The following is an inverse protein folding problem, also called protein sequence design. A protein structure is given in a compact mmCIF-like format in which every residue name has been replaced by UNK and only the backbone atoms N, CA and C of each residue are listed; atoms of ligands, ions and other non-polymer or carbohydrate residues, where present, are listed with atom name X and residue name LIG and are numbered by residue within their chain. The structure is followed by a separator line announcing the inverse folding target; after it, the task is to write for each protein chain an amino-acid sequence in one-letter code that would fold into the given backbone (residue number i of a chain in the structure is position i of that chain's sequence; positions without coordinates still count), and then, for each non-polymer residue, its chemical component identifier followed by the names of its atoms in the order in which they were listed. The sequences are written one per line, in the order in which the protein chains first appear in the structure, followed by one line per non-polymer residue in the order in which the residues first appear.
data_IF_068703529550
#
_entry.id   IF_068703529550
#
_cell.length_a   1.000
_cell.length_b   1.000
_cell.length_c   1.000
_cell.angle_alpha   90.00
_cell.angle_beta   90.00
_cell.angle_gamma   90.00
#
_symmetry.space_group_name_H-M   'P 1'
#
loop_
_entity.id
_entity.type
_entity.pdbx_description
1 polymer ?
#
# COMPACT_ATOMS: atom_id res chain seq x y z
N UNK A 1 20.39 6.99 -31.10
CA UNK A 1 19.55 7.24 -29.66
C UNK A 1 20.46 6.60 -28.73
N UNK A 2 21.30 7.39 -27.94
CA UNK A 2 22.41 6.53 -26.58
C UNK A 2 21.29 6.80 -25.74
N UNK A 3 20.81 4.91 -25.28
CA UNK A 3 20.07 5.00 -24.28
C UNK A 3 20.92 5.46 -22.92
N UNK A 4 20.66 5.76 -22.34
CA UNK A 4 21.47 6.97 -21.04
C UNK A 4 21.45 5.28 -20.27
N UNK A 5 22.59 4.80 -20.00
CA UNK A 5 22.68 3.21 -19.35
C UNK A 5 22.27 3.88 -18.11
N UNK A 6 21.29 2.29 -17.60
CA UNK A 6 20.97 2.52 -16.31
C UNK A 6 21.67 2.53 -15.14
N UNK A 7 21.67 3.68 -13.98
CA UNK A 7 22.74 3.73 -12.77
C UNK A 7 22.78 2.27 -12.16
N UNK A 8 23.85 1.39 -12.06
CA UNK A 8 23.98 0.67 -11.16
C UNK A 8 25.03 0.77 -9.63
N UNK A 9 24.86 0.17 -8.93
CA UNK A 9 25.71 -0.07 -7.40
C UNK A 9 26.36 -0.99 -7.43
N UNK A 10 27.30 -0.63 -6.63
CA UNK A 10 28.35 -2.02 -6.21
C UNK A 10 27.93 -2.92 -5.32
N UNK A 11 26.25 -2.89 -4.62
CA UNK A 11 25.98 -3.99 -4.06
C UNK A 11 25.29 -4.35 -5.28
N UNK A 12 26.13 -5.76 -5.39
CA UNK A 12 25.65 -6.19 -7.01
C UNK A 12 24.47 -6.82 -7.14
N UNK A 13 24.27 -7.80 -6.01
CA UNK A 13 22.85 -8.59 -6.36
C UNK A 13 21.18 -7.65 -6.14
N UNK A 14 22.14 -5.75 -5.77
CA UNK A 14 20.38 -4.97 -7.06
C UNK A 14 20.61 -4.22 -7.64
N UNK A 15 21.47 -5.06 -8.90
CA UNK A 15 21.65 -4.92 -10.44
C UNK A 15 20.86 -5.71 -10.84
N UNK A 16 19.40 -5.27 -11.44
CA UNK A 16 18.68 -6.36 -12.18
C UNK A 16 17.60 -6.37 -11.27
N UNK A 17 17.80 -6.62 -9.53
CA UNK A 17 16.93 -6.90 -8.81
C UNK A 17 15.86 -5.75 -9.03
N UNK A 18 14.70 -7.00 -9.23
CA UNK A 18 13.09 -6.42 -9.66
C UNK A 18 12.42 -5.55 -8.60
N UNK A 19 12.86 -5.84 -7.31
CA UNK A 19 11.74 -4.62 -6.21
C UNK A 19 12.90 -3.88 -5.83
N UNK A 20 13.92 -3.83 -5.20
CA UNK A 20 15.05 -3.14 -4.75
C UNK A 20 16.33 -2.80 -5.62
N UNK A 21 16.30 -2.30 -6.80
CA UNK A 21 17.57 -1.87 -7.57
C UNK A 21 18.03 -0.24 -7.02
N UNK A 22 18.96 0.36 -7.16
CA UNK A 22 19.44 1.29 -6.73
C UNK A 22 18.58 2.50 -6.64
N UNK A 23 17.96 2.55 -8.52
CA UNK A 23 16.64 3.28 -8.38
C UNK A 23 15.39 3.31 -7.27
N UNK A 24 14.96 2.57 -6.51
CA UNK A 24 14.23 2.55 -5.50
C UNK A 24 14.78 3.02 -4.43
N UNK A 25 15.44 2.36 -3.78
CA UNK A 25 15.71 2.75 -2.26
C UNK A 25 14.22 2.88 -1.27
N UNK A 26 13.85 2.21 -0.61
CA UNK A 26 12.84 2.30 -0.02
C UNK A 26 13.44 2.36 1.41
N UNK A 27 12.56 3.08 2.14
CA UNK A 27 12.85 3.04 3.75
C UNK A 27 11.90 1.97 4.34
N UNK A 28 12.20 1.74 5.56
CA UNK A 28 11.71 0.80 6.56
C UNK A 28 12.32 0.71 8.20
N UNK A 29 11.64 0.11 8.63
CA UNK A 29 11.80 -0.73 10.23
C UNK A 29 12.11 -2.11 10.58
N UNK A 30 13.54 -1.97 10.76
CA UNK A 30 14.14 -3.17 10.82
C UNK A 30 14.79 -3.15 12.26
N UNK A 31 15.11 -4.63 12.60
CA UNK A 31 16.06 -5.19 13.56
C UNK A 31 16.49 -6.27 13.44
N UNK A 32 17.60 -6.38 14.26
CA UNK A 32 17.94 -7.77 13.99
C UNK A 32 17.92 -8.47 15.59
N UNK A 33 17.91 -9.87 15.84
CA UNK A 33 17.49 -10.45 16.69
C UNK A 33 17.75 -10.31 18.14
N UNK A 34 17.18 -9.26 19.27
CA UNK A 34 18.17 -8.67 20.25
C UNK A 34 18.44 -7.15 20.34
N UNK A 35 18.42 -6.42 19.18
CA UNK A 35 18.57 -5.02 18.72
C UNK A 35 17.46 -4.24 18.90
N UNK A 36 17.54 -3.00 18.71
CA UNK A 36 16.83 -1.69 18.93
C UNK A 36 16.17 -1.62 17.41
N UNK A 37 15.06 -1.42 17.38
CA UNK A 37 14.81 -0.69 16.00
C UNK A 37 15.12 0.22 15.24
N UNK A 38 15.59 0.24 14.25
CA UNK A 38 16.29 1.20 13.32
C UNK A 38 15.75 1.06 12.15
N UNK A 39 16.00 2.17 11.46
CA UNK A 39 15.77 2.46 10.04
C UNK A 39 16.91 2.24 9.24
N UNK A 40 16.38 1.30 7.97
CA UNK A 40 16.71 0.87 7.33
C UNK A 40 16.57 1.35 5.69
N UNK A 41 17.70 1.32 4.35
CA UNK A 41 16.94 1.21 3.02
C UNK A 41 17.35 0.23 2.32
N UNK A 42 16.20 -0.29 1.80
CA UNK A 42 16.61 -1.75 0.61
C UNK A 42 17.21 -1.61 -0.38
N UNK A 43 18.49 -2.33 -0.64
CA UNK A 43 19.18 -2.06 -1.95
C UNK A 43 19.75 -3.67 -1.79
N UNK A 44 18.93 -4.39 -3.28
CA UNK A 44 18.71 -5.86 -3.09
C UNK A 44 18.44 -6.57 -2.24
N UNK A 45 18.65 -7.61 -1.90
CA UNK A 45 18.62 -8.41 -0.81
C UNK A 45 19.81 -8.28 0.55
N UNK A 46 19.67 -7.35 0.58
CA UNK A 46 20.41 -6.46 1.84
C UNK A 46 19.91 -5.01 2.10
N UNK A 47 19.86 -4.59 3.38
CA UNK A 47 19.06 -3.79 3.92
C UNK A 47 20.69 -2.88 4.90
N UNK A 48 21.07 -1.37 4.02
CA UNK A 48 21.29 -0.55 4.92
C UNK A 48 21.17 0.07 6.02
N UNK A 49 22.26 -0.03 7.16
CA UNK A 49 21.43 0.23 8.45
C UNK A 49 21.84 1.88 8.40
N UNK A 50 20.88 2.96 8.74
CA UNK A 50 21.37 4.35 8.07
C UNK A 50 21.66 5.00 9.64
N UNK A 51 21.43 4.60 10.97
CA UNK A 51 22.32 4.96 11.67
C UNK A 51 23.47 4.57 11.92
N UNK A 52 23.88 3.16 11.40
CA UNK A 52 25.37 3.10 10.90
C UNK A 52 26.40 3.71 9.97
N UNK A 53 25.50 3.75 8.91
CA UNK A 53 26.35 4.76 8.18
C UNK A 53 26.61 6.36 8.15
N UNK A 54 25.55 6.99 9.10
CA UNK A 54 25.13 8.28 10.03
C UNK A 54 27.03 8.38 10.81
N UNK A 55 26.74 7.01 11.70
CA UNK A 55 27.94 7.14 12.69
C UNK A 55 29.49 6.91 11.89
N UNK A 56 29.60 6.56 10.37
CA UNK A 56 30.66 6.16 9.60
C UNK A 56 30.99 7.79 9.29
N UNK A 57 30.33 8.67 9.28
CA UNK A 57 30.58 10.50 8.83
C UNK A 57 30.13 10.71 7.30
N UNK A 58 29.15 9.54 7.23
CA UNK A 58 29.25 9.63 5.71
C UNK A 58 27.45 10.87 4.76
N UNK A 59 26.94 11.32 5.70
CA UNK A 59 25.96 12.74 5.70
C UNK A 59 26.26 13.08 6.50
N UNK A 60 26.02 14.70 5.85
CA UNK A 60 25.77 16.17 5.86
C UNK A 60 24.93 16.84 5.43
N UNK A 61 24.89 18.13 6.04
CA UNK A 61 23.54 18.84 5.76
C UNK A 61 22.70 18.21 5.93
N UNK A 62 21.33 18.52 4.81
CA UNK A 62 20.08 18.44 4.78
C UNK A 62 19.88 16.43 4.57
N UNK A 63 21.10 15.83 4.68
CA UNK A 63 20.81 14.65 4.33
C UNK A 63 21.09 13.85 5.83
N UNK A 64 22.13 14.56 6.50
CA UNK A 64 22.33 14.56 7.88
C UNK A 64 20.89 14.89 8.65
N UNK A 65 20.46 15.67 8.62
CA UNK A 65 19.26 16.06 9.36
C UNK A 65 18.02 15.09 9.11
N UNK A 66 17.93 14.26 8.01
CA UNK A 66 17.01 13.32 7.56
C UNK A 66 17.35 12.10 8.41
N UNK A 67 18.75 11.35 8.50
CA UNK A 67 19.10 10.23 9.08
C UNK A 67 18.29 10.59 10.42
N UNK A 68 18.95 11.52 10.89
CA UNK A 68 18.91 11.63 12.31
C UNK A 68 17.19 11.80 13.05
N UNK A 69 16.78 12.55 11.85
CA UNK A 69 14.88 12.28 11.98
C UNK A 69 14.82 10.97 11.89
N UNK A 70 15.39 9.59 11.29
CA UNK A 70 14.48 8.32 11.49
C UNK A 70 15.23 7.76 12.49
N UNK A 71 15.73 7.76 13.37
CA UNK A 71 16.17 7.69 14.54
C UNK A 71 15.33 7.25 15.65
N UNK A 72 15.17 6.34 16.36
CA UNK A 72 14.26 5.89 17.18
C UNK A 72 13.04 5.36 16.84
N UNK A 73 13.51 4.35 15.69
CA UNK A 73 12.45 3.47 15.19
C UNK A 73 10.98 3.69 14.52
N UNK A 74 11.35 4.89 13.73
CA UNK A 74 9.96 5.22 13.21
C UNK A 74 10.07 6.20 12.38
N UNK A 75 9.64 6.08 11.11
CA UNK A 75 10.00 7.73 9.98
C UNK A 75 8.53 8.92 10.28
N UNK A 76 8.31 8.46 11.36
CA UNK A 76 7.56 10.24 11.50
C UNK A 76 8.07 11.28 11.08
N UNK A 77 8.86 11.43 12.20
CA UNK A 77 9.98 12.73 12.36
C UNK A 77 10.77 12.71 11.22
N UNK A 78 11.19 12.01 9.85
CA UNK A 78 11.84 12.34 8.83
C UNK A 78 10.46 12.99 7.95
N UNK A 79 9.55 12.07 7.87
CA UNK A 79 8.05 12.38 7.52
C UNK A 79 7.70 13.77 7.62
N UNK A 80 7.83 14.40 8.70
CA UNK A 80 7.49 15.67 9.01
C UNK A 80 8.52 16.28 8.76
N UNK A 81 9.97 16.50 7.89
CA UNK A 81 10.50 17.70 7.34
C UNK A 81 10.57 17.65 6.05
N UNK A 82 10.04 17.13 5.31
CA UNK A 82 9.30 16.78 3.85
C UNK A 82 9.85 17.05 3.01
N UNK A 83 9.48 17.76 1.74
CA UNK A 83 10.05 17.18 0.54
C UNK A 83 11.75 16.95 0.59
N UNK A 84 12.42 18.30 1.18
CA UNK A 84 13.82 18.61 0.44
C UNK A 84 14.40 17.69 1.41
N UNK A 85 13.87 17.35 2.74
CA UNK A 85 15.41 16.62 3.30
C UNK A 85 14.83 14.93 2.43
N UNK A 86 13.64 14.54 1.96
CA UNK A 86 13.84 13.40 1.39
C UNK A 86 14.43 13.05 0.17
N UNK A 87 14.65 14.45 -0.50
CA UNK A 87 15.43 14.47 -1.75
C UNK A 87 16.59 14.37 -1.43
N UNK A 88 17.26 15.20 -0.07
CA UNK A 88 18.77 15.29 0.27
C UNK A 88 19.56 13.85 0.21
N UNK A 89 18.33 13.35 1.16
CA UNK A 89 18.48 11.46 1.72
C UNK A 89 18.85 11.00 0.45
N UNK A 90 18.06 10.92 -0.61
CA UNK A 90 17.82 10.14 -1.72
C UNK A 90 19.11 9.91 -2.71
N UNK A 91 19.74 11.83 -2.90
CA UNK A 91 20.75 12.14 -3.77
C UNK A 91 21.88 11.51 -3.09
N UNK A 92 22.04 11.53 -2.02
CA UNK A 92 23.07 11.07 -0.99
C UNK A 92 23.50 9.60 -0.77
N UNK A 93 22.11 9.23 -0.89
CA UNK A 93 22.36 7.77 -1.00
C UNK A 93 22.42 6.76 -2.34
N UNK A 94 22.36 7.82 -3.23
CA UNK A 94 22.40 7.42 -4.81
C UNK A 94 24.11 7.09 -5.41
N UNK A 95 24.45 8.13 -4.51
CA UNK A 95 26.06 8.62 -4.42
C UNK A 95 26.89 7.37 -4.13
N UNK A 96 26.28 7.48 -2.56
CA UNK A 96 27.27 6.17 -1.35
C UNK A 96 26.90 4.95 -2.28
N UNK A 97 26.24 4.66 -2.47
CA UNK A 97 25.74 3.21 -3.02
C UNK A 97 25.84 3.11 -4.86
N UNK A 98 26.12 3.96 -5.27
CA UNK A 98 26.32 3.99 -6.96
C UNK A 98 27.78 2.87 -6.96
N UNK A 99 27.53 2.42 -8.15
CA UNK A 99 28.96 1.20 -8.67
C UNK A 99 30.46 1.90 -8.55
N UNK A 100 30.25 3.32 -8.63
CA UNK A 100 31.53 3.77 -8.09
C UNK A 100 32.29 4.86 -7.23
N UNK A 101 31.47 4.80 -6.13
CA UNK A 101 31.29 5.19 -4.55
C UNK A 101 32.96 4.94 -4.27
N UNK A 102 33.01 5.43 -3.55
CA UNK A 102 34.50 5.53 -3.03
C UNK A 102 34.30 5.43 -1.40
N UNK A 103 33.15 5.04 -0.63
CA UNK A 103 32.65 4.62 0.39
C UNK A 103 32.11 2.97 0.70
N UNK A 104 32.40 2.64 -0.22
CA UNK A 104 32.52 1.31 -0.33
C UNK A 104 32.57 0.26 1.04
N UNK A 105 34.13 0.64 1.33
CA UNK A 105 34.70 -0.66 2.52
C UNK A 105 34.18 0.23 3.69
N UNK A 106 33.37 1.27 4.04
CA UNK A 106 32.71 2.07 4.88
C UNK A 106 31.61 1.83 5.10
N UNK A 107 30.17 1.49 4.46
CA UNK A 107 29.49 0.89 3.88
C UNK A 107 28.98 -0.38 4.07
N UNK A 108 29.96 -1.40 3.78
CA UNK A 108 29.65 -2.94 3.58
C UNK A 108 29.62 -3.36 5.23
N UNK A 109 29.80 -2.42 6.60
CA UNK A 109 30.08 -2.93 7.98
C UNK A 109 28.27 -2.39 8.19
N UNK A 110 27.97 -1.59 7.30
CA UNK A 110 26.42 -1.03 7.82
C UNK A 110 25.34 -1.79 7.20
N UNK A 111 25.80 -2.91 5.46
CA UNK A 111 24.81 -3.89 4.73
C UNK A 111 24.26 -5.05 5.93
N UNK A 112 23.07 -5.38 6.40
CA UNK A 112 22.79 -6.75 6.72
C UNK A 112 22.39 -7.22 5.86
N UNK A 113 22.05 -8.43 5.79
CA UNK A 113 21.08 -9.14 4.74
C UNK A 113 20.34 -9.33 5.08
N UNK A 114 19.01 -8.88 4.23
CA UNK A 114 17.05 -8.79 4.72
C UNK A 114 17.21 -9.68 5.65
N UNK A 115 17.22 -11.30 4.62
CA UNK A 115 16.82 -12.54 5.75
C UNK A 115 16.85 -12.74 6.70
N UNK A 116 18.10 -11.80 7.59
CA UNK A 116 18.24 -12.01 8.94
C UNK A 116 18.16 -10.89 9.76
N UNK A 117 16.92 -10.05 9.16
CA UNK A 117 16.73 -8.73 9.54
C UNK A 117 15.04 -9.18 9.92
N UNK A 118 14.72 -8.58 10.80
CA UNK A 118 12.93 -8.93 10.78
C UNK A 118 12.52 -7.08 10.93
N UNK A 119 11.45 -7.12 10.10
CA UNK A 119 10.85 -5.65 9.73
C UNK A 119 9.34 -5.63 10.40
N UNK A 120 9.43 -4.07 10.34
CA UNK A 120 8.43 -3.38 11.24
C UNK A 120 6.83 -2.55 10.88
N UNK A 121 6.19 -2.19 11.27
CA UNK A 121 5.79 -0.52 10.61
C UNK A 121 6.56 0.23 10.76
N UNK A 122 6.64 0.98 9.39
CA UNK A 122 7.69 2.02 9.10
C UNK A 122 8.07 3.38 10.09
N UNK A 123 6.03 3.12 10.39
CA UNK A 123 5.64 4.40 10.76
C UNK A 123 4.82 4.54 12.06
N UNK A 124 4.23 5.13 13.20
CA UNK A 124 3.54 5.32 14.10
C UNK A 124 2.77 6.14 13.29
N UNK A 125 1.11 5.22 13.76
CA UNK A 125 0.02 5.52 12.87
C UNK A 125 -0.78 6.06 13.81
N UNK A 126 -1.22 7.92 13.61
CA UNK A 126 -2.02 8.36 14.35
C UNK A 126 -3.67 7.86 13.83
N UNK A 127 -3.82 8.52 12.90
CA UNK A 127 -4.78 7.91 11.91
C UNK A 127 -4.77 7.67 10.99
N UNK A 128 -5.74 6.72 10.68
CA UNK A 128 -5.98 5.46 9.29
C UNK A 128 -7.43 5.67 8.47
N UNK A 129 -7.37 6.45 7.00
CA UNK A 129 -8.58 6.58 6.14
C UNK A 129 -8.54 5.75 5.85
N UNK A 130 -9.26 5.33 5.09
CA UNK A 130 -9.45 4.12 3.83
C UNK A 130 -10.62 4.46 2.81
N UNK A 131 -10.27 4.87 1.95
CA UNK A 131 -11.07 5.47 0.70
C UNK A 131 -11.69 4.50 -0.22
N UNK A 132 -12.42 4.65 -1.15
CA UNK A 132 -13.59 3.96 -1.76
C UNK A 132 -12.70 4.34 -3.43
N UNK A 133 -11.42 4.71 -4.29
CA UNK A 133 -11.81 5.43 -5.24
C UNK A 133 -12.17 4.25 -6.41
N UNK A 134 -11.64 2.97 -6.08
CA UNK A 134 -11.75 2.13 -7.53
C UNK A 134 -13.12 2.00 -7.86
N UNK A 135 -13.36 2.76 -9.00
CA UNK A 135 -14.85 2.40 -9.92
C UNK A 135 -15.56 1.77 -10.11
N UNK A 136 -14.69 0.64 -10.72
CA UNK A 136 -14.98 -0.84 -10.92
C UNK A 136 -15.59 -1.74 -9.92
N UNK A 137 -14.42 -1.52 -8.86
CA UNK A 137 -14.71 -2.30 -7.66
C UNK A 137 -16.35 -1.39 -6.87
N UNK A 138 -16.81 -0.48 -7.27
CA UNK A 138 -17.72 0.15 -6.34
C UNK A 138 -18.57 -0.11 -7.44
N UNK A 139 -18.97 -0.80 -8.55
CA UNK A 139 -19.57 -0.86 -9.48
C UNK A 139 -20.35 -1.81 -9.36
N UNK A 140 -18.71 -2.80 -9.02
CA UNK A 140 -19.21 -4.64 -9.43
C UNK A 140 -20.00 -4.82 -7.86
N UNK A 141 -19.75 -4.26 -6.72
CA UNK A 141 -19.63 -4.57 -5.29
C UNK A 141 -21.48 -3.91 -5.07
N UNK A 142 -21.62 -2.65 -5.91
CA UNK A 142 -22.73 -2.08 -6.06
C UNK A 142 -23.64 -3.33 -6.45
N UNK A 143 -23.61 -3.59 -7.83
CA UNK A 143 -24.51 -4.41 -9.05
C UNK A 143 -24.78 -5.87 -7.94
N UNK A 144 -24.00 -5.77 -6.67
CA UNK A 144 -24.71 -7.41 -6.15
C UNK A 144 -25.58 -6.84 -4.75
N UNK A 145 -25.80 -5.55 -4.57
CA UNK A 145 -26.67 -4.97 -3.29
C UNK A 145 -27.54 -3.83 -3.97
N UNK A 146 -27.26 -3.34 -5.21
CA UNK A 146 -28.23 -2.49 -6.00
C UNK A 146 -28.24 -2.48 -7.78
N UNK A 147 -28.66 -3.52 -8.13
CA UNK A 147 -27.84 -3.38 -9.22
C UNK A 147 -28.56 -3.12 -10.64
N UNK A 148 -29.67 -2.44 -10.19
CA UNK A 148 -30.40 -1.42 -11.04
C UNK A 148 -29.33 -0.03 -11.14
N UNK A 149 -28.39 0.11 -10.31
CA UNK A 149 -27.79 1.73 -9.70
C UNK A 149 -26.69 1.32 -8.89
N UNK A 150 -25.94 0.79 -8.95
CA UNK A 150 -24.58 -0.01 -8.20
C UNK A 150 -23.86 1.12 -7.60
N UNK A 151 -23.80 2.36 -8.45
CA UNK A 151 -22.68 3.38 -7.69
C UNK A 151 -23.74 4.55 -6.90
N UNK A 152 -23.64 4.72 -6.23
CA UNK A 152 -24.32 6.09 -5.45
C UNK A 152 -24.18 7.48 -6.09
N UNK A 153 -24.87 8.40 -5.98
CA UNK A 153 -25.08 9.05 -6.85
C UNK A 153 -23.65 10.45 -6.52
N UNK A 154 -22.86 10.32 -5.42
CA UNK A 154 -21.89 11.25 -5.09
C UNK A 154 -20.78 10.77 -5.63
N UNK A 155 -20.39 9.28 -5.54
CA UNK A 155 -19.05 8.83 -5.77
C UNK A 155 -18.04 9.59 -7.46
N UNK A 156 -19.10 9.86 -8.14
CA UNK A 156 -18.25 10.50 -8.92
C UNK A 156 -17.82 12.15 -9.00
N UNK A 157 -18.51 12.53 -7.52
CA UNK A 157 -18.11 14.42 -7.20
C UNK A 157 -17.18 14.29 -5.94
N UNK A 158 -17.22 13.29 -5.29
CA UNK A 158 -16.39 13.02 -3.95
C UNK A 158 -15.47 11.68 -3.76
N UNK A 159 -14.19 11.72 -3.75
CA UNK A 159 -13.96 10.66 -2.99
C UNK A 159 -14.29 10.63 -1.93
N UNK A 160 -15.10 9.14 -1.33
CA UNK A 160 -15.31 8.80 -0.48
C UNK A 160 -14.49 8.44 0.21
N UNK A 161 -14.16 8.29 1.74
CA UNK A 161 -13.97 7.45 2.76
C UNK A 161 -14.38 7.23 3.85
N UNK A 162 -13.97 6.42 5.01
CA UNK A 162 -14.02 6.26 6.48
C UNK A 162 -12.89 6.30 6.96
N UNK A 163 -13.60 6.84 8.65
CA UNK A 163 -12.13 6.25 9.35
C UNK A 163 -11.82 4.68 9.62
N UNK A 164 -10.33 4.31 9.97
CA UNK A 164 -10.16 2.74 9.62
C UNK A 164 -9.69 2.94 11.02
N UNK A 165 -9.11 1.42 11.26
CA UNK A 165 -8.72 1.41 12.75
C UNK A 165 -6.90 1.70 12.70
N UNK A 166 -6.25 2.44 13.35
CA UNK A 166 -4.90 2.57 13.10
C UNK A 166 -4.39 1.20 13.88
N UNK A 167 -5.06 0.81 14.90
CA UNK A 167 -4.34 0.17 16.25
C UNK A 167 -3.94 -1.53 15.86
N UNK A 168 -5.04 -1.50 14.75
CA UNK A 168 -5.10 -2.85 14.15
C UNK A 168 -4.29 -3.51 13.07
N UNK A 169 -3.22 -2.26 12.55
CA UNK A 169 -2.35 -2.33 11.88
C UNK A 169 -1.25 -2.95 12.01
N UNK A 170 -0.61 -4.11 10.82
CA UNK A 170 0.07 -4.97 11.36
C UNK A 170 1.19 -4.95 9.90
N UNK A 171 2.37 -5.48 10.25
CA UNK A 171 3.31 -5.48 9.19
C UNK A 171 2.92 -6.55 8.28
N UNK A 172 3.73 -6.44 7.33
CA UNK A 172 3.30 -8.39 6.72
C UNK A 172 4.26 -9.56 7.31
N UNK A 173 3.62 -10.46 7.29
CA UNK A 173 3.75 -11.89 7.84
C UNK A 173 2.92 -11.80 9.09
N UNK A 174 2.05 -11.24 9.75
CA UNK A 174 1.19 -10.85 10.47
C UNK A 174 0.13 -11.89 10.67
N UNK A 175 -0.33 -13.02 11.42
CA UNK A 175 -1.48 -13.89 11.34
C UNK A 175 -2.49 -13.04 11.45
N UNK A 176 -3.42 -13.70 10.20
CA UNK A 176 -4.88 -13.10 10.13
C UNK A 176 -5.86 -14.16 10.71
N UNK A 177 -6.31 -13.61 12.33
CA UNK A 177 -6.88 -14.61 13.46
C UNK A 177 -8.78 -13.99 12.05
N UNK A 178 -9.36 -15.67 12.13
CA UNK A 178 -10.31 -15.30 11.77
C UNK A 178 -11.44 -14.35 12.49
N UNK A 179 -12.10 -13.08 12.06
CA UNK A 179 -12.99 -12.76 13.25
C UNK A 179 -14.30 -13.42 14.03
N UNK A 180 -14.95 -13.40 15.12
CA UNK A 180 -15.88 -13.77 15.17
C UNK A 180 -16.41 -12.34 15.36
N UNK A 181 -17.88 -12.48 15.04
CA UNK A 181 -18.91 -11.16 15.28
C UNK A 181 -20.69 -12.07 14.66
N UNK A 182 -21.28 -10.78 14.82
CA UNK A 182 -22.68 -11.16 14.44
C UNK A 182 -23.06 -11.42 13.02
N UNK A 183 -23.87 -11.96 12.29
CA UNK A 183 -24.51 -12.36 11.44
C UNK A 183 -25.79 -12.53 10.97
N UNK A 184 -26.19 -11.56 10.48
CA UNK A 184 -27.81 -11.61 10.11
C UNK A 184 -27.75 -12.52 8.46
N UNK A 185 -28.09 -13.86 8.07
CA UNK A 185 -28.33 -14.76 7.20
C UNK A 185 -28.95 -14.01 6.51
N UNK A 186 -29.56 -14.57 5.22
CA UNK A 186 -30.98 -14.56 4.61
C UNK A 186 -31.80 -14.88 4.77
N UNK A 187 -32.90 -14.44 4.94
CA UNK A 187 -34.70 -15.13 5.48
C UNK A 187 -34.64 -15.46 7.10
N UNK A 188 -33.23 -14.95 7.70
CA UNK A 188 -33.64 -15.22 9.42
C UNK A 188 -33.92 -13.60 9.47
N UNK A 189 -34.74 -13.50 10.89
CA UNK A 189 -35.06 -12.27 11.63
C UNK A 189 -33.90 -11.93 12.75
N UNK A 190 -33.76 -12.96 13.64
CA UNK A 190 -32.33 -12.46 14.55
C UNK A 190 -31.24 -12.84 13.92
N UNK A 191 -30.12 -11.82 14.63
CA UNK A 191 -28.96 -12.94 13.79
C UNK A 191 -27.79 -13.78 15.36
N UNK A 192 -26.94 -14.14 14.15
CA UNK A 192 -26.62 -14.99 14.96
C UNK A 192 -24.77 -14.80 15.20
N UNK A 193 -24.22 -15.59 16.32
CA UNK A 193 -22.77 -14.90 16.89
C UNK A 193 -22.33 -16.14 16.58
N UNK A 194 -20.97 -16.09 16.17
CA UNK A 194 -19.81 -17.20 15.72
C UNK A 194 -18.82 -16.38 14.73
N UNK A 195 -17.80 -17.39 13.86
CA UNK A 195 -16.82 -17.15 13.11
C UNK A 195 -17.42 -16.83 11.75
N UNK A 196 -16.34 -15.57 11.36
CA UNK A 196 -17.14 -15.21 9.74
C UNK A 196 -17.47 -16.26 9.00
N UNK A 197 -17.76 -16.05 7.94
CA UNK A 197 -18.21 -17.41 7.00
C UNK A 197 -17.19 -16.82 5.62
N UNK A 198 -17.27 -15.35 5.55
CA UNK A 198 -16.65 -14.87 4.08
C UNK A 198 -15.75 -13.65 4.31
N UNK A 199 -14.87 -14.43 4.89
CA UNK A 199 -13.33 -13.61 5.04
C UNK A 199 -12.91 -13.56 3.61
N UNK A 200 -12.23 -12.20 3.38
CA UNK A 200 -11.71 -11.61 2.10
C UNK A 200 -10.55 -10.80 2.33
N UNK A 201 -10.02 -10.71 1.25
CA UNK A 201 -8.98 -9.56 1.17
C UNK A 201 -9.44 -8.82 0.21
N UNK A 202 -8.73 -7.27 0.66
CA UNK A 202 -9.01 -6.30 -0.05
C UNK A 202 -7.60 -5.61 -0.63
N UNK A 203 -7.41 -6.07 -2.20
CA UNK A 203 -6.17 -5.20 -3.10
C UNK A 203 -6.27 -3.83 -2.78
N UNK A 204 -5.04 -3.20 -2.26
CA UNK A 204 -4.60 -1.73 -1.93
C UNK A 204 -3.63 -1.27 -1.96
N UNK A 205 -3.33 0.43 -2.19
CA UNK A 205 -2.10 0.54 -1.96
C UNK A 205 -2.84 1.71 -0.19
N UNK A 206 -1.38 1.94 0.26
CA UNK A 206 -1.06 2.70 1.17
C UNK A 206 -0.54 3.63 1.08
N UNK A 207 -0.81 4.84 1.48
CA UNK A 207 -0.43 6.18 0.79
C UNK A 207 -0.19 6.73 2.27
N UNK A 208 1.44 6.84 2.43
CA UNK A 208 1.55 7.72 3.70
C UNK A 208 2.06 9.31 3.60
N UNK A 209 1.55 9.61 4.92
CA UNK A 209 1.00 11.67 4.78
C UNK A 209 2.41 11.45 5.09
N UNK A 210 3.34 12.91 4.04
CA UNK A 210 4.29 13.43 4.78
C UNK A 210 4.14 14.51 5.67
N UNK A 211 4.50 15.84 5.67
CA UNK A 211 3.99 17.29 6.26
C UNK A 211 2.73 16.92 6.48
N UNK A 212 2.63 17.26 7.40
CA UNK A 212 0.79 17.58 7.79
C UNK A 212 0.36 19.27 7.34
N UNK A 213 -0.66 19.54 7.97
CA UNK A 213 -1.30 20.80 7.48
C UNK A 213 -1.81 21.00 9.25
N UNK A 214 -1.83 22.64 9.45
CA UNK A 214 -2.67 22.79 10.51
C UNK A 214 -3.82 22.97 10.59
N UNK A 215 -4.44 22.39 11.89
CA UNK A 215 -5.58 22.43 12.04
C UNK A 215 -7.01 23.94 11.34
N UNK A 216 -7.68 23.24 10.82
CA UNK A 216 -8.71 24.90 10.00
C UNK A 216 -7.93 25.07 8.47
N UNK A 217 -6.59 24.12 8.40
CA UNK A 217 -6.01 25.00 6.98
C UNK A 217 -5.95 23.76 6.21
N UNK A 218 -6.85 23.57 4.96
CA UNK A 218 -6.77 22.85 3.81
C UNK A 218 -5.27 22.90 3.06
N UNK A 219 -5.11 21.48 2.60
CA UNK A 219 -4.08 21.91 1.56
C UNK A 219 -5.03 21.44 0.07
N UNK A 220 -4.34 22.65 -0.34
CA UNK A 220 -4.80 23.20 -1.70
C UNK A 220 -4.04 21.89 -2.35
N UNK A 221 -4.86 21.34 -3.31
CA UNK A 221 -4.57 20.61 -4.65
C UNK A 221 -3.31 20.46 -5.38
N UNK A 222 -2.79 21.69 -5.55
CA UNK A 222 -1.70 22.07 -6.21
C UNK A 222 -0.19 21.80 -5.40
N UNK A 223 -0.77 21.60 -4.18
CA UNK A 223 0.26 21.66 -3.38
C UNK A 223 -0.02 19.83 -2.49
N UNK A 224 -0.70 19.56 -2.69
CA UNK A 224 -0.95 18.10 -2.04
C UNK A 224 0.48 16.85 -2.49
N UNK A 225 1.09 17.03 -3.47
CA UNK A 225 2.10 16.12 -3.76
C UNK A 225 3.19 15.97 -3.00
N UNK A 226 3.17 17.58 -1.69
CA UNK A 226 4.17 18.03 -1.39
C UNK A 226 4.09 16.91 0.20
N UNK A 227 2.63 16.72 0.25
CA UNK A 227 2.36 16.08 1.28
C UNK A 227 2.25 14.66 1.03
N UNK A 228 2.74 14.09 0.22
CA UNK A 228 2.65 12.29 -0.21
C UNK A 228 3.92 12.10 0.54
N UNK A 229 4.20 11.13 1.22
CA UNK A 229 5.99 10.43 1.52
C UNK A 229 6.62 9.62 0.95
N UNK A 230 5.34 8.48 0.59
CA UNK A 230 5.71 7.34 -0.32
C UNK A 230 4.19 6.38 -0.15
N UNK A 231 4.69 5.55 -0.84
CA UNK A 231 3.60 4.29 -1.06
C UNK A 231 3.63 2.94 -0.45
N UNK A 232 2.82 1.95 -0.37
CA UNK A 232 3.33 0.94 0.76
C UNK A 232 1.67 -0.14 -0.05
N UNK A 233 1.86 -1.29 -0.24
CA UNK A 233 0.92 -2.23 0.08
C UNK A 233 0.11 -2.15 1.13
N UNK A 234 -1.42 -2.42 0.62
CA UNK A 234 -2.67 -2.74 1.78
C UNK A 234 -3.25 -3.61 1.51
N UNK A 235 -3.49 -4.43 2.73
CA UNK A 235 -4.28 -5.63 2.34
C UNK A 235 -5.27 -4.80 3.49
N UNK A 236 -6.75 -4.45 3.14
CA UNK A 236 -7.92 -4.42 3.84
C UNK A 236 -8.71 -5.23 4.37
N UNK A 237 -8.37 -6.53 5.08
CA UNK A 237 -9.19 -7.76 5.81
C UNK A 237 -10.60 -7.49 5.65
N UNK A 238 -11.45 -8.28 5.48
CA UNK A 238 -12.95 -8.02 5.13
C UNK A 238 -14.00 -9.20 5.74
N UNK A 239 -14.74 -9.19 6.76
CA UNK A 239 -15.47 -10.33 7.14
C UNK A 239 -16.87 -9.66 6.59
N UNK A 240 -17.32 -10.29 5.20
CA UNK A 240 -18.37 -9.45 4.18
C UNK A 240 -19.85 -9.61 5.06
N UNK A 241 -20.01 -10.93 5.74
CA UNK A 241 -20.92 -11.11 6.06
C UNK A 241 -20.98 -10.14 7.61
N UNK A 242 -20.26 -10.32 8.64
CA UNK A 242 -20.07 -9.25 9.78
C UNK A 242 -20.67 -7.74 9.12
N UNK A 243 -20.18 -7.26 7.89
CA UNK A 243 -20.10 -6.29 7.39
C UNK A 243 -21.56 -5.80 6.98
N UNK A 244 -21.97 -6.62 6.31
CA UNK A 244 -23.65 -6.69 5.40
C UNK A 244 -24.52 -6.38 6.64
N UNK A 245 -24.50 -6.97 8.02
CA UNK A 245 -25.04 -6.74 9.33
C UNK A 245 -25.24 -5.58 9.71
N UNK A 246 -23.36 -4.78 9.83
CA UNK A 246 -23.45 -3.53 10.69
C UNK A 246 -23.23 -2.58 10.49
N UNK A 247 -23.23 -2.50 9.03
CA UNK A 247 -22.71 -1.03 7.92
C UNK A 247 -23.69 -0.25 8.14
N UNK A 248 -24.99 -0.47 8.48
CA UNK A 248 -25.94 0.65 8.32
C UNK A 248 -26.41 1.39 9.43
N UNK A 249 -26.76 2.45 9.72
CA UNK A 249 -26.22 3.71 8.84
C UNK A 249 -24.43 4.14 8.47
N UNK A 250 -23.88 3.75 9.68
CA UNK A 250 -22.62 4.49 9.93
C UNK A 250 -21.31 4.14 9.60
N UNK A 251 -21.35 3.22 8.15
CA UNK A 251 -20.33 2.59 7.43
C UNK A 251 -19.72 1.22 8.31
N UNK A 252 -18.54 0.65 8.00
CA UNK A 252 -17.77 -0.11 8.48
C UNK A 252 -17.16 -0.36 9.30
N UNK A 253 -17.38 -1.53 10.27
CA UNK A 253 -16.61 -0.92 11.57
C UNK A 253 -16.28 -2.61 11.91
N UNK A 254 -16.52 -3.71 12.41
CA UNK A 254 -15.80 -4.26 13.01
C UNK A 254 -15.25 -5.75 12.14
N UNK A 255 -16.50 -5.35 10.88
CA UNK A 255 -15.70 -6.02 9.50
C UNK A 255 -14.37 -5.72 9.28
N UNK A 256 -13.67 -4.86 9.64
CA UNK A 256 -12.83 -4.30 9.33
C UNK A 256 -11.47 -3.77 10.48
N UNK A 257 -11.71 -3.56 10.93
CA UNK A 257 -10.95 -3.35 12.46
C UNK A 257 -10.49 -4.66 13.06
N UNK A 258 -10.34 -5.96 12.71
CA UNK A 258 -9.84 -6.80 13.16
C UNK A 258 -8.40 -6.99 12.95
N UNK A 259 -7.86 -6.92 11.69
CA UNK A 259 -6.55 -6.55 11.06
C UNK A 259 -6.32 -5.98 9.71
N UNK A 260 -5.27 -4.88 9.56
CA UNK A 260 -5.61 -4.18 8.09
C UNK A 260 -3.57 -4.76 7.77
N UNK A 261 -2.84 -5.43 7.25
CA UNK A 261 -1.50 -5.45 6.63
C UNK A 261 -1.10 -4.99 5.74
N UNK A 262 0.36 -4.13 6.26
CA UNK A 262 0.84 -3.46 5.20
C UNK A 262 2.48 -3.65 4.41
N UNK A 263 2.91 -3.88 3.45
CA UNK A 263 4.10 -3.68 2.70
C UNK A 263 5.47 -2.99 4.18
N UNK A 264 6.01 -3.49 4.47
CA UNK A 264 7.24 -2.93 5.35
C UNK A 264 7.85 -1.76 5.00
N UNK A 265 7.85 -1.57 3.28
CA UNK A 265 9.12 -0.71 2.60
C UNK A 265 7.97 0.34 2.23
N UNK A 266 8.43 2.12 2.84
CA UNK A 266 7.84 2.92 2.26
C UNK A 266 8.59 3.23 0.59
N UNK A 267 7.86 3.18 -0.35
CA UNK A 267 8.89 3.67 -1.77
C UNK A 267 8.69 5.24 -1.81
N UNK A 268 9.57 5.90 -1.70
CA UNK A 268 9.29 7.54 -1.72
C UNK A 268 8.59 8.10 -3.04
N UNK A 269 7.73 8.87 -2.89
CA UNK A 269 7.73 10.16 -3.79
C UNK A 269 8.24 10.11 -5.05
N UNK A 270 9.82 10.50 -4.83
CA UNK A 270 10.60 10.72 -5.56
C UNK A 270 11.37 9.29 -6.25
N UNK A 271 11.12 8.34 -5.45
CA UNK A 271 11.63 6.84 -6.48
C UNK A 271 10.63 6.71 -7.72
N UNK A 272 9.10 7.11 -7.50
CA UNK A 272 8.07 6.76 -8.08
C UNK A 272 8.04 7.52 -9.16
N UNK A 273 8.43 8.76 -9.18
CA UNK A 273 8.74 10.16 -10.12
C UNK A 273 8.63 9.09 -11.77
N UNK A 274 9.44 8.41 -11.54
CA UNK A 274 9.86 7.57 -13.20
C UNK A 274 8.33 7.04 -14.03
N UNK A 275 7.44 6.61 -13.00
CA UNK A 275 6.23 6.28 -13.18
C UNK A 275 5.26 6.76 -13.30
N UNK A 276 5.03 7.90 -12.94
CA UNK A 276 3.90 9.57 -13.01
C UNK A 276 3.44 9.48 -14.15
N UNK A 277 1.90 9.74 -14.55
CA UNK A 277 1.40 9.46 -16.02
C UNK A 277 0.38 10.41 -15.16
N UNK A 278 -0.58 10.90 -16.84
CA UNK A 278 -1.85 11.22 -17.07
C UNK A 278 -2.66 10.38 -16.41
N UNK A 279 -3.29 11.22 -15.42
CA UNK A 279 -4.85 10.28 -14.56
C UNK A 279 -6.05 9.81 -16.21
N UNK A 280 -5.95 8.68 -15.99
CA UNK A 280 -7.37 7.89 -16.96
C UNK A 280 -8.25 9.21 -17.33
N UNK A 281 -8.92 9.54 -18.21
CA UNK A 281 -9.68 10.05 -18.38
C UNK A 281 -11.20 9.68 -17.65
N UNK A 282 -11.59 10.39 -17.54
CA UNK A 282 -13.02 9.90 -17.07
C UNK A 282 -13.93 9.70 -18.29
N UNK A 283 -14.75 8.51 -17.73
CA UNK A 283 -15.75 7.70 -19.21
C UNK A 283 -16.96 9.05 -19.43
N UNK A 284 -16.79 9.19 -21.05
CA UNK A 284 -17.47 10.28 -21.72
C UNK A 284 -18.67 10.06 -20.74
N UNK A 285 -19.26 11.39 -20.39
CA UNK A 285 -20.23 12.01 -19.83
C UNK A 285 -20.33 11.73 -18.25
N UNK A 286 -19.34 11.58 -17.44
CA UNK A 286 -18.89 11.94 -16.35
C UNK A 286 -18.85 13.36 -16.16
N UNK A 287 -19.30 13.68 -14.87
CA UNK A 287 -19.07 15.00 -14.11
C UNK A 287 -17.49 15.65 -14.06
N UNK A 288 -17.20 16.64 -14.61
CA UNK A 288 -15.69 17.19 -14.10
C UNK A 288 -16.16 17.43 -12.66
N UNK A 289 -14.96 17.14 -11.74
CA UNK A 289 -14.53 17.05 -10.23
C UNK A 289 -15.57 19.12 -9.90
N UNK A 290 -15.33 19.25 -8.64
CA UNK A 290 -15.20 20.31 -8.67
C UNK A 290 -14.20 21.40 -8.49
N UNK A 291 -13.91 22.39 -8.94
CA UNK A 291 -12.43 23.02 -9.09
C UNK A 291 -11.43 23.16 -7.61
N UNK A 292 -12.15 22.96 -6.50
CA UNK A 292 -10.93 22.18 -5.35
C UNK A 292 -10.25 20.94 -5.51
N UNK A 293 -10.81 19.89 -6.64
CA UNK A 293 -10.54 18.31 -6.77
C UNK A 293 -9.62 18.15 -8.25
N UNK A 294 -9.45 20.28 -9.05
CA UNK A 294 -9.21 19.94 -10.39
C UNK A 294 -7.71 20.92 -11.01
N UNK A 295 -7.17 20.10 -10.95
CA UNK A 295 -6.02 20.81 -11.16
C UNK A 295 -5.05 20.29 -12.55
N UNK A 296 -4.47 21.08 -13.44
CA UNK A 296 -3.99 20.77 -14.72
C UNK A 296 -2.90 19.91 -14.57
N UNK A 297 -2.29 19.89 -13.64
CA UNK A 297 -1.08 19.22 -13.72
C UNK A 297 -0.79 17.53 -12.69
N UNK A 298 -2.20 17.75 -11.51
CA UNK A 298 -2.57 16.68 -11.16
C UNK A 298 -3.11 15.89 -12.52
N UNK A 299 -3.91 16.00 -12.94
CA UNK A 299 -4.55 15.40 -14.44
C UNK A 299 -3.46 14.96 -15.29
N UNK A 300 -2.23 15.98 -15.36
CA UNK A 300 -1.44 15.55 -16.45
C UNK A 300 -0.66 14.50 -15.76
N UNK A 301 -0.09 14.53 -14.63
CA UNK A 301 0.89 13.54 -13.92
C UNK A 301 0.36 13.48 -12.66
N UNK A 302 -0.56 13.22 -11.81
CA UNK A 302 -1.09 12.59 -10.76
C UNK A 302 -1.37 11.24 -10.67
N UNK A 303 -1.23 10.35 -12.24
CA UNK A 303 -1.23 9.07 -11.72
C UNK A 303 -0.07 8.44 -11.35
N UNK A 304 -0.01 7.31 -11.07
CA UNK A 304 1.24 6.34 -10.63
C UNK A 304 0.83 4.86 -11.50
N UNK A 305 1.64 4.37 -12.47
CA UNK A 305 1.45 3.24 -13.40
C UNK A 305 2.26 2.13 -12.09
N UNK A 306 1.45 1.74 -11.59
CA UNK A 306 2.04 0.53 -10.81
C UNK A 306 0.92 -0.96 -10.74
N UNK A 307 1.59 -1.54 -11.34
CA UNK A 307 0.96 -3.17 -11.37
C UNK A 307 1.14 -3.73 -10.50
N UNK A 308 -0.43 -4.41 -9.75
CA UNK A 308 -0.73 -4.67 -8.59
C UNK A 308 -1.36 -6.54 -8.66
N UNK A 309 0.06 -7.06 -7.69
CA UNK A 309 -0.84 -8.61 -8.21
C UNK A 309 -1.26 -9.06 -6.89
N UNK A 310 -2.47 -9.98 -6.61
CA UNK A 310 -2.80 -10.91 -5.93
C UNK A 310 -2.46 -12.51 -5.97
N UNK A 311 -1.89 -13.23 -4.94
CA UNK A 311 -1.83 -14.73 -5.33
C UNK A 311 -2.22 -15.40 -3.86
N UNK A 312 -2.54 -16.09 -3.85
CA UNK A 312 -3.37 -16.78 -2.92
C UNK A 312 -1.87 -18.36 -3.03
N UNK A 313 -1.41 -18.67 -1.34
CA UNK A 313 -1.06 -19.81 -0.98
C UNK A 313 -1.79 -20.76 -0.08
N UNK A 314 -2.35 -21.81 -0.57
CA UNK A 314 -2.51 -22.77 0.47
C UNK A 314 -2.37 -23.54 1.07
N UNK A 315 -2.57 -24.44 1.97
CA UNK A 315 -1.76 -25.46 2.84
C UNK A 315 -1.28 -26.87 1.87
N UNK A 316 -2.46 -27.27 0.59
CA UNK A 316 -2.53 -28.11 0.31
C UNK A 316 -1.35 -27.79 -1.21
N UNK A 317 -1.23 -26.41 -1.54
CA UNK A 317 -0.28 -26.14 -2.81
C UNK A 317 1.00 -25.89 -1.74
N UNK A 318 0.99 -25.29 -0.43
CA UNK A 318 2.64 -26.08 -0.06
C UNK A 318 2.80 -27.07 0.16
N UNK A 319 2.19 -28.52 0.90
CA UNK A 319 2.32 -29.22 1.26
C UNK A 319 3.03 -30.42 -0.26
N UNK A 320 2.61 -29.91 -1.49
CA UNK A 320 2.75 -30.64 -2.61
C UNK A 320 3.86 -29.79 -3.50
N UNK A 321 4.56 -28.58 -3.14
CA UNK A 321 5.49 -27.73 -3.39
C UNK A 321 5.12 -26.71 -4.65
N UNK A 322 3.68 -26.65 -4.79
CA UNK A 322 2.98 -26.09 -5.63
C UNK A 322 3.29 -24.13 -5.70
N UNK A 323 3.59 -23.28 -6.41
CA UNK A 323 3.67 -21.79 -6.28
C UNK A 323 3.08 -21.55 -5.75
N UNK A 324 2.32 -19.96 -5.11
CA UNK A 324 1.27 -18.97 -5.21
C UNK A 324 0.40 -19.08 -6.61
N UNK A 325 -0.80 -19.34 -6.36
CA UNK A 325 -1.57 -19.14 -7.20
C UNK A 325 -1.98 -17.74 -7.69
N UNK A 326 -1.83 -17.10 -8.71
CA UNK A 326 -2.26 -15.64 -9.38
C UNK A 326 -3.89 -16.04 -9.07
N UNK A 327 -4.90 -15.07 -8.16
CA UNK A 327 -6.21 -14.24 -8.37
C UNK A 327 -6.31 -13.39 -9.44
N UNK A 328 -5.13 -12.45 -9.46
CA UNK A 328 -5.49 -10.80 -9.89
C UNK A 328 -4.28 -10.76 -9.94
N UNK A 329 -4.46 -9.73 -11.90
CA UNK A 329 -3.32 -8.65 -12.04
C UNK A 329 -4.17 -7.51 -12.52
N UNK A 330 -4.10 -6.44 -11.33
CA UNK A 330 -4.61 -5.24 -11.92
C UNK A 330 -3.85 -3.91 -11.55
N UNK A 331 -4.15 -2.37 -11.75
CA UNK A 331 -3.28 -1.53 -11.76
C UNK A 331 -3.62 -0.52 -10.89
N UNK A 332 -2.79 0.59 -10.19
CA UNK A 332 -3.07 1.82 -10.02
C UNK A 332 -3.65 2.70 -10.83
N UNK A 333 -3.94 2.44 -12.09
CA UNK A 333 -4.48 3.02 -13.09
C UNK A 333 -6.14 3.06 -12.80
N UNK A 334 -6.88 1.91 -12.55
CA UNK A 334 -7.75 2.37 -11.85
C UNK A 334 -8.63 3.08 -11.08
N UNK A 335 -7.80 3.48 -10.73
CA UNK A 335 -8.07 4.90 -9.19
C UNK A 335 -8.79 5.83 -9.71
N UNK A 336 -9.98 6.50 -9.91
CA UNK A 336 -10.67 6.85 -10.22
C UNK A 336 -10.37 8.94 -9.94
N UNK A 337 -9.65 8.49 -8.82
CA UNK A 337 -9.43 9.78 -7.80
C UNK A 337 -7.96 9.41 -7.56
N UNK A 338 -6.89 10.77 -8.10
CA UNK A 338 -5.61 11.19 -7.87
C UNK A 338 -5.36 11.01 -6.11
N UNK A 339 -3.96 10.50 -5.55
CA UNK A 339 -3.78 10.70 -4.43
C UNK A 339 -3.73 12.18 -3.69
N UNK A 340 -3.66 13.41 -4.80
CA UNK A 340 -3.45 14.73 -4.65
C UNK A 340 -5.15 15.20 -4.02
N UNK A 341 -5.91 14.31 -4.79
CA UNK A 341 -7.41 14.70 -4.55
C UNK A 341 -8.03 13.87 -3.20
N UNK A 342 -6.94 12.57 -2.92
CA UNK A 342 -7.59 12.52 -1.96
C UNK A 342 -6.65 13.37 -0.03
N UNK A 343 -5.63 13.55 -0.76
CA UNK A 343 -5.01 14.50 0.02
C UNK A 343 -5.91 15.64 0.40
N UNK A 344 -6.37 16.53 -0.66
CA UNK A 344 -7.35 17.62 -0.84
C UNK A 344 -8.54 17.72 -0.10
N UNK A 345 -9.37 16.50 -0.59
CA UNK A 345 -10.63 16.28 -0.08
C UNK A 345 -10.66 16.03 1.29
N UNK A 346 -9.16 15.15 1.96
CA UNK A 346 -9.44 14.64 3.49
C UNK A 346 -9.36 15.91 4.38
N UNK A 347 -8.49 17.06 3.80
CA UNK A 347 -7.88 18.60 4.59
C UNK A 347 -9.38 19.93 4.39
N UNK A 348 -10.10 19.56 3.53
CA UNK A 348 -11.09 20.64 3.07
C UNK A 348 -11.53 21.41 3.86
N UNK A 349 -12.18 20.30 5.43
CA UNK A 349 -13.09 20.83 6.14
C UNK A 349 -12.45 21.32 7.23
N UNK A 350 -10.62 21.54 7.36
CA UNK A 350 -10.06 21.71 8.26
C UNK A 350 -9.43 20.70 8.90
N UNK A 351 -9.79 19.21 8.19
CA UNK A 351 -8.93 18.30 9.12
C UNK A 351 -7.38 18.46 9.28
N UNK A 352 -7.04 18.18 10.44
CA UNK A 352 -5.13 18.21 10.49
C UNK A 352 -5.21 16.53 10.19
N UNK A 353 -4.21 16.99 8.88
CA UNK A 353 -3.20 15.62 8.55
C UNK A 353 -2.01 15.56 9.44
N UNK A 354 -1.12 14.70 10.01
CA UNK A 354 0.19 14.43 10.50
C UNK A 354 1.25 13.49 9.77
N UNK A 355 2.16 13.69 10.35
CA UNK A 355 3.08 13.07 9.51
C UNK A 355 3.13 11.66 10.43
N UNK A 356 2.96 11.04 9.02
CA UNK A 356 2.77 9.43 9.24
C UNK A 356 1.12 8.69 9.77
N UNK A 357 0.52 10.03 9.11
CA UNK A 357 -0.96 9.23 8.71
C UNK A 357 -0.94 8.40 7.55
N UNK A 358 -1.83 7.25 7.62
CA UNK A 358 -1.91 6.56 6.58
C UNK A 358 -3.35 6.67 5.85
N UNK A 359 -3.08 6.77 4.18
CA UNK A 359 -4.56 6.39 3.44
C UNK A 359 -4.32 5.12 3.00
N UNK A 360 -5.24 4.24 3.52
CA UNK A 360 -6.14 3.31 2.02
C UNK A 360 -6.30 3.53 0.68
N UNK A 361 -6.10 3.11 -0.39
CA UNK A 361 -6.73 3.63 -1.43
C UNK A 361 -8.29 3.34 -1.58
N UNK A 362 -8.93 2.39 -0.83
CA UNK A 362 -9.97 1.49 -1.02
C UNK A 362 -9.71 0.32 -2.45
N UNK A 363 -10.19 -0.21 -2.56
CA UNK A 363 -9.88 -2.02 -3.49
C UNK A 363 -9.98 -1.18 -4.54
N UNK A 364 -8.78 -1.76 -5.26
CA UNK A 364 -8.33 -1.79 -6.93
C UNK A 364 -8.81 -2.57 -7.97
N UNK A 365 -9.76 -2.67 -8.31
CA UNK A 365 -10.23 -3.60 -9.68
C UNK A 365 -9.91 -3.01 -11.01
N UNK A 366 -9.32 -3.60 -11.79
CA UNK A 366 -9.49 -3.47 -13.12
C UNK A 366 -10.88 -3.96 -13.45
N UNK A 367 -11.17 -3.64 -15.39
CA UNK A 367 -12.26 -4.22 -15.57
C UNK A 367 -13.28 -5.47 -15.67
N UNK A 368 -11.97 -6.37 -15.68
CA UNK A 368 -11.98 -7.54 -16.34
C UNK A 368 -11.93 -8.46 -15.01
N UNK A 369 -12.64 -9.98 -14.88
CA UNK A 369 -12.26 -10.71 -13.71
C UNK A 369 -11.00 -11.07 -12.92
N UNK A 370 -10.40 -11.17 -13.66
CA UNK A 370 -8.72 -11.43 -13.61
C UNK A 370 -7.92 -10.45 -12.80
N UNK A 371 -8.76 -8.95 -12.96
CA UNK A 371 -8.19 -7.94 -12.11
C UNK A 371 -8.72 -7.30 -11.38
N UNK A 372 -10.23 -8.25 -10.37
CA UNK A 372 -10.47 -8.07 -9.70
C UNK A 372 -9.73 -7.87 -8.33
N UNK A 373 -9.94 -7.11 -6.79
CA UNK A 373 -8.98 -6.83 -6.20
C UNK A 373 -9.93 -7.57 -4.82
N UNK A 374 -10.80 -8.23 -4.96
CA UNK A 374 -11.68 -9.02 -3.41
C UNK A 374 -12.12 -10.56 -4.23
N UNK A 375 -12.12 -11.60 -3.23
CA UNK A 375 -12.71 -12.61 -3.51
C UNK A 375 -14.32 -11.99 -3.96
N UNK A 376 -14.86 -11.05 -3.16
CA UNK A 376 -16.30 -10.95 -2.93
C UNK A 376 -16.49 -10.46 -4.45
N UNK A 377 -15.67 -9.68 -5.31
CA UNK A 377 -16.22 -9.22 -7.28
C UNK A 377 -15.78 -10.82 -7.75
N UNK A 378 -14.42 -11.32 -7.52
CA UNK A 378 -14.19 -12.73 -8.28
C UNK A 378 -15.14 -13.83 -8.12
N UNK A 379 -15.83 -13.84 -7.14
CA UNK A 379 -16.77 -15.17 -6.80
C UNK A 379 -18.28 -14.60 -7.43
N UNK A 380 -17.94 -13.23 -7.31
CA UNK A 380 -19.78 -12.96 -7.36
C UNK A 380 -20.77 -13.27 -6.18
N UNK A 381 -20.21 -12.23 -5.38
CA UNK A 381 -20.63 -13.24 -3.92
C UNK A 381 -20.39 -14.32 -3.42
N UNK A 382 -19.74 -15.11 -3.93
CA UNK A 382 -19.86 -16.27 -3.39
C UNK A 382 -20.86 -17.01 -4.69
N UNK A 383 -21.34 -16.80 -5.55
CA UNK A 383 -22.38 -17.75 -6.36
C UNK A 383 -21.09 -18.26 -7.42
N UNK A 384 -20.16 -17.99 -8.08
CA UNK A 384 -19.15 -18.60 -8.84
C UNK A 384 -17.45 -18.99 -8.16
N UNK A 385 -17.46 -19.88 -8.11
CA UNK A 385 -16.18 -19.79 -7.14
C UNK A 385 -14.97 -20.02 -8.32
N UNK A 386 -13.78 -19.58 -7.71
CA UNK A 386 -12.70 -19.78 -8.47
C UNK A 386 -12.18 -21.98 -7.98
N UNK A 387 -11.87 -21.73 -9.37
CA UNK A 387 -10.77 -23.35 -9.42
C UNK A 387 -9.23 -23.12 -8.87
N UNK A 388 -8.45 -23.68 -8.06
CA UNK A 388 -7.35 -23.46 -7.73
C UNK A 388 -7.12 -24.42 -8.67
N UNK A 389 -5.63 -24.45 -9.18
CA UNK A 389 -4.37 -25.31 -9.57
C UNK A 389 -4.43 -26.43 -9.18
N UNK A 390 -3.78 -26.36 -7.43
CA UNK A 390 -4.31 -27.31 -6.54
C UNK A 390 -5.47 -28.56 -6.85
N UNK A 391 -6.77 -27.98 -7.64
CA UNK A 391 -7.82 -28.65 -7.85
C UNK A 391 -8.62 -28.02 -6.64
N UNK A 392 -8.60 -27.39 -5.42
CA UNK A 392 -9.00 -26.69 -4.31
C UNK A 392 -10.36 -25.54 -4.93
N UNK A 393 -11.61 -25.26 -4.45
CA UNK A 393 -12.11 -24.76 -5.04
C UNK A 393 -12.42 -23.52 -3.79
N UNK A 394 -12.83 -22.37 -4.00
CA UNK A 394 -12.24 -21.32 -2.87
C UNK A 394 -13.96 -20.45 -3.41
N UNK A 395 -14.82 -19.87 -2.30
CA UNK A 395 -15.41 -18.58 -2.60
C UNK A 395 -14.93 -17.31 -1.63
N UNK A 396 -14.68 -18.18 -0.41
CA UNK A 396 -13.92 -16.99 0.49
C UNK A 396 -12.70 -17.59 1.25
N UNK A 397 -11.93 -16.93 1.41
CA UNK A 397 -10.91 -17.37 2.50
C UNK A 397 -10.96 -18.48 3.42
N UNK A 398 -10.14 -19.68 3.19
CA UNK A 398 -10.25 -21.21 4.56
C UNK A 398 -9.17 -20.42 5.19
N UNK A 399 -9.13 -21.18 6.20
CA UNK A 399 -8.31 -21.40 7.21
C UNK A 399 -7.15 -21.70 6.76
N UNK A 400 -6.25 -21.43 6.83
CA UNK A 400 -4.28 -21.97 5.93
C UNK A 400 -4.50 -21.01 4.89
N UNK A 401 -5.48 -20.48 4.14
CA UNK A 401 -5.27 -19.61 2.71
C UNK A 401 -3.61 -18.40 3.35
N UNK A 402 -2.93 -18.33 2.77
CA UNK A 402 -2.26 -16.95 2.60
C UNK A 402 -2.59 -16.34 1.24
N UNK A 403 -2.79 -14.85 1.87
CA UNK A 403 -2.71 -14.17 0.53
C UNK A 403 -1.37 -13.47 0.54
N UNK A 404 -0.95 -13.32 -0.67
CA UNK A 404 0.34 -12.20 -0.61
C UNK A 404 0.00 -11.10 -2.36
N UNK A 405 0.15 -10.03 -1.59
CA UNK A 405 0.00 -8.60 -2.68
C UNK A 405 1.41 -8.13 -2.59
N UNK A 406 1.65 -8.17 -4.32
CA UNK A 406 2.81 -7.51 -4.82
C UNK A 406 2.83 -6.34 -5.59
N UNK A 407 3.59 -5.53 -5.52
CA UNK A 407 3.53 -4.14 -6.36
C UNK A 407 4.76 -3.86 -7.53
N UNK A 408 4.64 -3.56 -8.49
CA UNK A 408 5.65 -3.62 -9.57
C UNK A 408 5.56 -2.63 -10.89
N UNK A 409 6.43 -1.31 -10.70
CA UNK A 409 6.47 0.12 -11.67
C UNK A 409 7.37 -1.10 -12.82
N UNK A 410 6.97 -0.52 -14.21
CA UNK A 410 7.63 -1.18 -15.33
C UNK A 410 7.32 -0.37 -16.24
N UNK A 411 8.34 0.73 -17.19
CA UNK A 411 8.74 1.31 -17.85
C UNK A 411 9.58 0.83 -19.02
N UNK A 412 9.73 1.06 -19.89
CA UNK A 412 10.94 0.53 -21.05
C UNK A 412 11.99 1.88 -20.46
N UNK A 413 13.01 1.35 -20.60
CA UNK A 413 14.35 2.39 -20.58
C UNK A 413 14.57 2.69 -18.88
N UNK A 414 14.01 2.44 -18.23
CA UNK A 414 13.72 2.53 -16.22
C UNK A 414 13.67 1.55 -15.79
N UNK A 415 14.66 1.12 -14.67
CA UNK A 415 14.58 0.14 -13.99
C UNK A 415 13.27 -0.10 -12.93
N UNK A 416 12.95 -1.33 -13.07
CA UNK A 416 11.75 -1.48 -12.31
C UNK A 416 11.97 -1.24 -10.79
N UNK A 417 10.72 -0.87 -10.76
CA UNK A 417 10.45 -0.57 -8.82
C UNK A 417 9.72 -1.31 -8.37
N UNK A 418 9.85 -2.09 -6.77
CA UNK A 418 9.03 -3.03 -6.91
C UNK A 418 8.77 -2.13 -5.18
N UNK A 419 7.42 -2.89 -4.04
CA UNK A 419 7.28 -2.61 -3.00
C UNK A 419 7.52 -3.79 -1.73
N UNK A 420 8.38 -4.77 -2.51
CA UNK A 420 7.96 -5.96 -1.71
C UNK A 420 6.77 -7.18 -1.08
N UNK A 421 6.85 -7.33 -0.65
CA UNK A 421 5.74 -8.04 -0.47
C UNK A 421 4.56 -8.00 1.11
N UNK A 422 3.31 -7.46 1.19
CA UNK A 422 2.26 -7.80 2.06
C UNK A 422 1.35 -8.76 2.26
N UNK A 423 1.74 -9.46 3.22
CA UNK A 423 1.15 -10.82 3.18
C UNK A 423 0.60 -11.22 4.73
N UNK A 424 -0.29 -12.19 4.39
CA UNK A 424 -1.06 -12.70 5.74
C UNK A 424 -1.58 -13.64 5.79
N UNK A 425 -1.75 -14.74 7.02
CA UNK A 425 -1.96 -16.12 6.42
C UNK A 425 -3.09 -16.24 7.40
N UNK A 426 -4.31 -16.57 6.85
CA UNK A 426 -5.25 -17.28 7.67
C UNK A 426 -5.47 -18.03 9.02
N UNK A 427 -5.50 -17.63 9.82
CA UNK A 427 -5.67 -18.86 10.97
C UNK A 427 -6.85 -19.03 11.75
N UNK A 428 -7.49 -19.81 12.56
CA UNK A 428 -8.98 -20.17 13.04
C UNK A 428 -8.98 -19.20 13.91
N UNK A 429 -10.70 -18.97 13.94
CA UNK A 429 -11.15 -18.45 15.00
C UNK A 429 -11.02 -19.28 16.38
N UNK A 430 -11.13 -18.24 17.88
CA UNK A 430 -10.38 -18.75 18.67
C UNK A 430 -11.55 -19.32 18.85
#
# INVERSE_FOLDING_TARGET
MNQTAIARSWVEHANGHSDFPLQNLPLGIFSRPGEALRCGVAIGDAILDLEAALAAGLFTGQAKAAVEATRGGALNAFFALGRAARVALRERLLVLLGEHSEHQAELKAALYPASECQLHLPAKVGDYTDFYVGIQHATNVGKLFRPDNPLLPNYKYVPIGYHGRASTLRPSGAEVRRPKGQTLPPGHTEPSFGPCARLDYELELGIWIGQGNDIGQAIPIAEADQHLAGLCLLNDWSARDIQAWEYQPLGPFLSKSFITTLSPWVVTAEALEPFRCAQPARPKGDPQPLPYLLDERDQANGAFDIELEVLLLTERMREQGMPAQRLALSNTLNMYWTVAQLITHHSVNGCQLQPGDLFGSGTLSGASPDSYGSLLETTVGGKQPVELASGEIRKFLEDGDEIILRARCKREGVASIGFGECRGKVIAAN
#
